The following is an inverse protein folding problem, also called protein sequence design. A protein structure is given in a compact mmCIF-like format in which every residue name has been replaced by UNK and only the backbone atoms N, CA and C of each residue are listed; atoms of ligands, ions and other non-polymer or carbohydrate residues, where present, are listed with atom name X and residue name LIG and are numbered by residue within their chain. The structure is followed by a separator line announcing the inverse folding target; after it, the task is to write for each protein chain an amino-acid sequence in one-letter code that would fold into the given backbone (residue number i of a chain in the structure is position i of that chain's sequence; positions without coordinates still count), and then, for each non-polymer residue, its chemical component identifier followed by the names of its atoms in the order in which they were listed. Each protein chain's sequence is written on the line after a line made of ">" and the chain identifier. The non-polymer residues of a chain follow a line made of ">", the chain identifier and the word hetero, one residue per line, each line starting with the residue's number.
data_IF_531513741941
#
_entry.id   IF_531513741941
#
_cell.length_a   1.000
_cell.length_b   1.000
_cell.length_c   1.000
_cell.angle_alpha   90.00
_cell.angle_beta   90.00
_cell.angle_gamma   90.00
#
_symmetry.space_group_name_H-M   'P 1'
#
loop_
_entity.id
_entity.type
_entity.pdbx_description
1 polymer ?
#
# COMPACT_ATOMS: atom_id res chain seq x y z
N UNK A 1 -3.90 8.27 2.51
CA UNK A 1 -5.29 8.06 2.46
C UNK A 1 -5.66 9.45 3.03
N UNK A 2 -4.93 9.49 4.01
CA UNK A 2 -5.57 11.38 4.66
C UNK A 2 -5.24 12.50 3.71
N UNK A 3 -3.92 12.40 2.96
CA UNK A 3 -3.87 13.25 2.37
C UNK A 3 -4.11 13.19 0.50
N UNK A 4 -4.15 11.77 0.07
CA UNK A 4 -4.96 11.27 -1.03
C UNK A 4 -6.72 11.91 -0.85
N UNK A 5 -7.26 11.85 0.22
CA UNK A 5 -8.72 12.39 0.00
C UNK A 5 -8.39 14.32 0.29
N UNK A 6 -7.98 14.62 1.07
CA UNK A 6 -7.64 15.94 1.32
C UNK A 6 -7.77 16.73 -0.03
N UNK A 7 -6.32 16.34 -0.82
CA UNK A 7 -5.86 17.05 -1.87
C UNK A 7 -6.60 17.17 -3.09
N UNK A 8 -7.76 15.72 -3.23
CA UNK A 8 -8.40 15.21 -4.67
C UNK A 8 -9.84 15.05 -4.02
N UNK A 9 -10.53 15.41 -3.18
CA UNK A 9 -12.05 15.38 -1.83
C UNK A 9 -12.22 14.12 -2.55
N UNK A 10 -11.58 13.04 -2.46
CA UNK A 10 -12.05 11.26 -2.21
C UNK A 10 -12.44 10.98 -0.97
N UNK A 11 -13.64 10.92 -0.72
CA UNK A 11 -13.57 10.15 0.62
C UNK A 11 -13.13 8.86 1.28
N UNK A 12 -12.52 8.75 2.25
CA UNK A 12 -11.70 8.54 3.15
C UNK A 12 -11.83 7.09 2.94
N UNK A 13 -13.13 6.27 2.72
CA UNK A 13 -13.09 4.88 2.32
C UNK A 13 -12.14 4.42 0.84
N UNK A 14 -12.69 5.38 -0.23
CA UNK A 14 -12.16 5.01 -1.22
C UNK A 14 -10.46 5.42 -1.78
N UNK A 15 -10.27 6.37 -0.82
CA UNK A 15 -8.72 6.63 -0.79
C UNK A 15 -8.57 5.11 -0.03
N UNK A 16 -8.38 4.38 1.02
CA UNK A 16 -8.11 3.35 1.33
C UNK A 16 -7.72 2.06 0.44
N UNK A 17 -9.34 2.17 -0.41
CA UNK A 17 -9.41 0.73 -0.96
C UNK A 17 -8.67 0.91 -2.73
N UNK A 18 -8.30 2.62 -2.45
CA UNK A 18 -6.97 2.33 -3.84
C UNK A 18 -5.37 2.12 -3.45
N UNK A 19 -5.18 2.31 -2.19
CA UNK A 19 -4.11 2.10 -1.55
C UNK A 19 -3.45 0.80 -0.78
N UNK A 20 -4.57 0.45 -0.33
CA UNK A 20 -4.61 -1.26 0.03
C UNK A 20 -3.87 -1.78 -0.17
N UNK A 21 -3.71 -2.42 -1.82
CA UNK A 21 -2.97 -3.29 -2.35
C UNK A 21 -1.34 -2.78 -2.50
N UNK A 22 -1.31 -1.26 -2.74
CA UNK A 22 0.06 -0.91 -2.60
C UNK A 22 0.58 -1.26 -1.26
N UNK A 23 0.12 -0.94 0.07
CA UNK A 23 0.66 -1.01 1.60
C UNK A 23 0.80 -2.37 1.56
N UNK A 24 -0.22 -3.19 0.77
CA UNK A 24 0.23 -4.54 1.21
C UNK A 24 1.26 -5.23 0.63
N UNK A 25 1.97 -5.12 -0.23
CA UNK A 25 2.90 -5.09 -1.13
C UNK A 25 3.91 -4.97 -0.70
N UNK A 26 4.25 -3.50 0.25
CA UNK A 26 5.06 -2.53 0.11
C UNK A 26 5.19 -3.68 1.73
N UNK A 27 4.54 -3.21 2.39
CA UNK A 27 4.71 -4.04 3.33
C UNK A 27 5.06 -5.57 3.97
N UNK A 28 4.78 -6.19 3.28
CA UNK A 28 5.16 -7.90 2.95
C UNK A 28 6.87 -8.08 3.03
N UNK A 29 7.65 -7.18 2.50
CA UNK A 29 8.83 -7.33 1.89
C UNK A 29 9.52 -8.21 3.04
N UNK A 30 10.20 -8.88 3.42
CA UNK A 30 11.17 -9.81 4.78
C UNK A 30 12.23 -8.74 4.58
N UNK A 31 12.46 -8.40 3.74
CA UNK A 31 14.24 -7.34 3.93
C UNK A 31 14.20 -5.73 3.50
N UNK A 32 13.05 -5.09 4.33
CA UNK A 32 12.49 -3.60 3.90
C UNK A 32 13.64 -3.16 4.49
N UNK A 33 14.22 -1.66 3.37
CA UNK A 33 14.72 -0.82 3.48
C UNK A 33 15.06 -0.13 5.19
N UNK A 34 13.75 -0.21 5.65
CA UNK A 34 14.20 0.34 7.01
C UNK A 34 12.56 -0.21 7.94
N UNK A 35 12.89 -0.78 8.57
CA UNK A 35 12.13 -1.51 9.95
C UNK A 35 11.03 -0.63 10.68
N UNK A 36 10.13 -0.71 10.74
CA UNK A 36 9.29 -0.31 12.19
C UNK A 36 10.15 0.33 13.40
N UNK A 37 9.52 1.29 13.62
CA UNK A 37 10.55 1.49 15.06
C UNK A 37 10.06 1.52 16.41
N UNK A 38 8.80 0.18 16.42
CA UNK A 38 8.38 -0.20 18.03
C UNK A 38 9.26 -1.13 18.35
N UNK A 39 9.52 -1.10 19.65
CA UNK A 39 10.40 -2.24 20.15
C UNK A 39 9.96 -3.57 20.48
N UNK A 40 8.93 -3.94 20.51
CA UNK A 40 8.42 -4.95 20.19
C UNK A 40 8.07 -5.64 19.02
N UNK A 41 8.52 -5.35 17.51
CA UNK A 41 8.55 -5.52 16.49
C UNK A 41 10.28 -5.67 16.47
N UNK A 42 10.52 -6.96 16.40
CA UNK A 42 11.67 -7.62 16.68
C UNK A 42 12.32 -8.13 15.34
N UNK A 43 11.88 -8.42 14.32
CA UNK A 43 12.18 -9.01 12.77
C UNK A 43 10.77 -8.67 11.85
N UNK A 44 11.10 -8.12 10.85
CA UNK A 44 9.58 -8.21 9.65
C UNK A 44 9.61 -9.45 9.72
N UNK A 45 8.26 -9.58 9.97
CA UNK A 45 7.32 -10.71 9.92
C UNK A 45 5.57 -10.28 9.19
N UNK A 46 5.42 -8.88 8.53
CA UNK A 46 4.07 -9.36 7.57
C UNK A 46 3.66 -9.61 7.39
N UNK A 47 5.03 -10.19 6.08
CA UNK A 47 3.85 -11.33 4.98
C UNK A 47 3.41 -12.34 5.73
N UNK A 48 3.93 -13.11 6.49
CA UNK A 48 3.20 -13.97 7.78
C UNK A 48 1.91 -13.76 8.50
N UNK A 49 1.99 -12.80 9.06
CA UNK A 49 0.90 -12.15 9.06
C UNK A 49 -0.25 -11.79 8.05
N UNK A 50 -0.31 -11.71 7.05
CA UNK A 50 -1.07 -11.49 6.11
C UNK A 50 -1.44 -12.48 6.01
N UNK A 51 -0.21 -13.64 5.46
CA UNK A 51 -0.38 -15.36 5.28
C UNK A 51 -1.73 -15.73 6.19
N UNK A 52 -1.63 -15.21 7.60
CA UNK A 52 -2.49 -15.86 8.62
C UNK A 52 -4.18 -15.01 8.44
N UNK A 53 -4.06 -14.01 7.69
CA UNK A 53 -5.27 -13.15 7.66
C UNK A 53 -5.94 -13.79 6.40
N UNK A 54 -5.51 -14.67 5.41
CA UNK A 54 -5.56 -15.63 4.25
C UNK A 54 -6.09 -16.64 5.08
N UNK A 55 -5.74 -17.39 5.78
CA UNK A 55 -6.05 -18.55 6.18
C UNK A 55 -7.16 -18.35 6.96
N UNK A 56 -7.35 -17.56 8.08
CA UNK A 56 -8.42 -17.06 8.57
C UNK A 56 -9.43 -17.14 8.05
N UNK A 57 -9.69 -16.56 6.46
CA UNK A 57 -10.54 -15.91 6.03
C UNK A 57 -11.05 -17.50 4.58
N UNK A 58 -10.00 -18.55 5.24
CA UNK A 58 -10.30 -19.75 3.97
C UNK A 58 -9.91 -19.56 2.74
N UNK A 59 -8.57 -18.68 1.99
CA UNK A 59 -8.63 -18.44 0.85
C UNK A 59 -7.80 -19.03 -0.16
N UNK A 60 -6.96 -20.25 0.94
CA UNK A 60 -6.04 -21.05 0.29
C UNK A 60 -4.68 -20.52 0.34
N UNK A 61 -3.71 -21.01 -0.61
CA UNK A 61 -1.96 -20.96 -0.71
C UNK A 61 -1.45 -22.12 -0.03
N UNK A 62 -0.14 -22.29 -0.42
CA UNK A 62 0.63 -23.47 -0.03
C UNK A 62 1.80 -22.28 0.65
N UNK A 63 2.66 -21.71 -0.11
CA UNK A 63 3.09 -20.90 0.91
C UNK A 63 2.66 -19.09 1.06
N UNK A 64 3.25 -18.86 2.14
CA UNK A 64 3.10 -16.99 2.67
C UNK A 64 2.53 -15.92 1.34
N UNK A 65 3.12 -16.26 0.65
CA UNK A 65 3.45 -15.38 -0.80
C UNK A 65 2.22 -15.73 -1.87
N UNK A 66 1.64 -17.68 -1.78
CA UNK A 66 0.53 -17.50 -2.75
C UNK A 66 -0.54 -17.00 -1.49
N UNK A 67 -0.42 -17.51 -0.14
CA UNK A 67 -1.82 -16.68 0.50
C UNK A 67 -1.78 -15.17 0.66
N UNK A 68 -0.36 -14.37 0.56
CA UNK A 68 -0.41 -12.92 0.29
C UNK A 68 -1.51 -12.53 -1.15
N UNK A 69 -1.02 -13.35 -2.51
CA UNK A 69 -1.58 -13.17 -3.29
C UNK A 69 -3.17 -13.31 -3.55
N UNK A 70 -3.51 -14.28 -2.82
CA UNK A 70 -4.90 -14.72 -2.59
C UNK A 70 -5.58 -13.53 -2.24
N UNK A 71 -4.99 -13.19 -0.92
CA UNK A 71 -5.42 -11.95 0.13
C UNK A 71 -5.85 -10.90 -0.66
N UNK A 72 -5.02 -10.22 -1.41
CA UNK A 72 -4.66 -9.31 -2.41
C UNK A 72 -6.08 -9.38 -3.75
N UNK A 73 -6.19 -10.27 -3.90
CA UNK A 73 -7.39 -11.30 -4.98
C UNK A 73 -8.39 -10.70 -4.24
N UNK A 74 -8.85 -11.43 -2.98
CA UNK A 74 -9.71 -10.99 -2.02
C UNK A 74 -10.38 -9.95 -1.86
N UNK A 75 -9.30 -9.07 -1.67
CA UNK A 75 -9.51 -7.68 -1.29
C UNK A 75 -10.11 -7.08 -2.91
N UNK A 76 -9.39 -7.44 -3.62
CA UNK A 76 -9.97 -7.05 -5.13
C UNK A 76 -11.07 -7.11 -5.62
N UNK A 77 -11.44 -8.30 -5.98
CA UNK A 77 -13.02 -8.74 -5.82
C UNK A 77 -13.85 -8.27 -5.02
N UNK A 78 -13.79 -7.67 -3.90
CA UNK A 78 -14.80 -7.30 -3.00
C UNK A 78 -14.55 -5.63 -3.66
N UNK A 79 -13.49 -4.97 -3.68
CA UNK A 79 -13.37 -3.72 -4.36
C UNK A 79 -14.04 -3.49 -5.64
N UNK A 80 -14.20 -4.29 -6.51
CA UNK A 80 -14.92 -4.69 -7.72
C UNK A 80 -16.38 -4.39 -7.57
N UNK A 81 -16.55 -5.89 -6.47
CA UNK A 81 -18.59 -6.07 -6.31
C UNK A 81 -19.07 -4.76 -5.69
N UNK A 82 -18.03 -3.80 -4.89
CA UNK A 82 -18.63 -2.90 -4.29
C UNK A 82 -18.47 -1.02 -4.71
N UNK A 83 -18.31 -1.52 -6.59
CA UNK A 83 -17.97 -0.56 -7.22
C UNK A 83 -17.06 0.45 -7.26
N UNK A 84 -15.91 0.16 -6.29
CA UNK A 84 -14.08 1.16 -6.62
C UNK A 84 -13.81 0.73 -7.53
N UNK A 85 -13.89 1.87 -7.71
CA UNK A 85 -12.80 2.37 -9.86
C UNK A 85 -11.27 1.83 -9.35
N UNK A 86 -10.67 0.86 -10.48
CA UNK A 86 -9.46 0.31 -10.21
C UNK A 86 -8.40 1.45 -9.76
N UNK A 87 -8.35 2.36 -10.57
CA UNK A 87 -7.32 3.62 -10.03
C UNK A 87 -7.82 5.17 -9.42
N UNK A 88 -6.69 5.90 -9.14
CA UNK A 88 -7.00 7.29 -8.77
C UNK A 88 -7.21 8.09 -9.90
N UNK A 89 -6.50 7.90 -11.35
CA UNK A 89 -7.48 8.59 -12.44
C UNK A 89 -8.80 7.75 -12.99
N UNK A 90 -9.68 6.90 -12.33
CA UNK A 90 -10.69 6.72 -12.67
C UNK A 90 -11.42 7.57 -12.29
N UNK A 91 -11.21 8.21 -10.93
CA UNK A 91 -11.88 8.82 -10.41
C UNK A 91 -11.82 10.41 -10.84
N UNK A 92 -11.46 11.04 -11.96
CA UNK A 92 -11.75 12.07 -13.08
C UNK A 92 -10.66 13.21 -12.27
N UNK A 93 -9.77 12.78 -11.72
CA UNK A 93 -8.54 13.70 -11.19
C UNK A 93 -7.68 13.65 -12.45
N UNK A 94 -7.47 15.19 -12.81
CA UNK A 94 -6.01 15.39 -13.80
C UNK A 94 -4.72 15.02 -13.34
N UNK A 95 -4.31 14.59 -14.14
CA UNK A 95 -3.04 13.94 -14.13
C UNK A 95 -2.11 14.67 -14.06
N UNK A 96 -1.98 16.33 -14.56
CA UNK A 96 -1.43 17.47 -14.34
C UNK A 96 -1.01 17.81 -12.60
N UNK A 97 -2.43 18.10 -12.26
CA UNK A 97 -2.96 18.46 -11.00
C UNK A 97 -2.47 17.52 -10.14
N UNK A 98 -2.36 16.51 -10.45
CA UNK A 98 -2.06 15.05 -9.46
C UNK A 98 -0.29 15.02 -9.47
N UNK A 99 -0.03 15.21 -10.33
CA UNK A 99 1.99 15.47 -10.38
C UNK A 99 2.37 16.54 -9.78
N UNK A 100 1.74 17.31 -9.61
CA UNK A 100 2.24 18.96 -9.42
C UNK A 100 2.11 18.93 -8.01
N UNK A 101 1.00 17.99 -7.00
CA UNK A 101 0.82 18.19 -5.70
C UNK A 101 1.37 16.74 -4.98
N UNK A 102 2.35 15.87 -5.58
CA UNK A 102 2.42 14.65 -5.16
C UNK A 102 3.29 14.75 -4.14
N UNK A 103 4.58 15.80 -4.58
CA UNK A 103 5.57 15.75 -3.89
C UNK A 103 5.19 16.46 -2.36
N UNK A 104 4.21 17.49 -2.08
CA UNK A 104 3.70 17.88 -0.65
C UNK A 104 2.51 16.87 -0.24
N UNK A 105 1.82 15.87 -1.02
CA UNK A 105 0.89 14.91 -0.80
C UNK A 105 1.45 13.65 0.00
N UNK A 106 3.23 13.58 -0.29
CA UNK A 106 4.08 12.65 -0.31
C UNK A 106 4.49 13.35 1.36
N UNK A 107 5.37 14.33 1.58
CA UNK A 107 5.72 14.79 2.53
C UNK A 107 4.73 14.57 3.89
N UNK A 108 3.53 15.19 3.33
CA UNK A 108 2.35 15.18 4.47
C UNK A 108 2.00 14.03 4.78
N UNK A 109 2.39 12.74 3.79
CA UNK A 109 1.97 11.18 4.64
C UNK A 109 2.79 10.78 5.22
N UNK A 110 4.50 11.00 4.55
CA UNK A 110 5.25 10.66 5.47
C UNK A 110 5.29 10.94 7.27
N UNK A 111 5.22 12.39 7.42
CA UNK A 111 4.53 13.10 8.14
C UNK A 111 3.78 12.96 9.51
N UNK A 112 2.65 12.11 8.95
CA UNK A 112 1.20 11.85 9.19
C UNK A 112 1.38 10.92 10.62
N UNK A 113 0.79 10.97 11.41
CA UNK A 113 1.01 10.21 12.75
C UNK A 113 0.74 8.67 12.37
N UNK A 114 -0.24 8.68 12.06
CA UNK A 114 -0.01 7.16 11.11
C UNK A 114 0.77 6.25 11.13
N UNK A 115 1.29 7.05 10.33
CA UNK A 115 2.93 6.44 9.64
C UNK A 115 4.26 6.18 10.55
N UNK A 116 4.13 6.20 11.60
CA UNK A 116 5.12 6.40 12.71
C UNK A 116 4.29 4.31 13.35
N UNK A 117 3.82 3.88 12.97
CA UNK A 117 2.81 2.74 13.49
C UNK A 117 3.29 1.24 12.29
N UNK A 118 3.67 1.80 11.00
CA UNK A 118 4.03 0.87 9.96
C UNK A 118 4.72 0.23 10.15
N UNK A 119 4.58 -1.42 9.82
CA UNK A 119 5.83 -2.42 10.08
C UNK A 119 6.83 -1.97 9.75
N UNK A 120 7.00 -1.52 8.21
CA UNK A 120 8.10 -1.02 7.42
C UNK A 120 8.15 0.78 7.46
N UNK A 121 9.18 1.49 7.77
CA UNK A 121 9.29 2.92 8.12
C UNK A 121 9.62 3.65 6.60
N UNK A 122 8.36 4.41 6.59
CA UNK A 122 9.36 4.27 4.99
C UNK A 122 9.62 5.24 4.07
N UNK A 123 10.53 5.09 3.05
CA UNK A 123 10.83 6.50 2.60
C UNK A 123 9.97 7.39 1.80
N UNK A 124 10.13 8.19 1.57
CA UNK A 124 9.19 9.43 0.71
C UNK A 124 9.32 9.29 -0.55
N UNK A 125 10.10 8.55 -1.28
CA UNK A 125 10.41 7.72 -2.76
C UNK A 125 9.29 6.52 -3.25
N UNK A 126 9.33 5.93 -1.50
CA UNK A 126 8.62 4.64 -1.51
C UNK A 126 7.10 4.92 -1.32
N UNK A 127 6.54 6.23 -0.54
CA UNK A 127 5.22 6.57 -0.56
C UNK A 127 4.67 7.18 -2.23
N UNK A 128 5.60 8.05 -2.50
CA UNK A 128 5.58 8.74 -3.94
C UNK A 128 5.58 7.63 -4.82
N UNK A 129 6.08 6.35 -5.34
CA UNK A 129 6.06 5.34 -6.21
C UNK A 129 4.65 4.68 -5.62
N UNK A 130 4.15 4.57 -4.38
CA UNK A 130 2.97 3.75 -4.52
C UNK A 130 1.95 4.72 -4.85
N UNK A 131 1.25 6.26 -4.67
CA UNK A 131 1.51 7.21 -5.42
C UNK A 131 0.84 7.36 -7.13
N UNK A 132 1.73 6.90 -7.23
CA UNK A 132 2.02 6.66 -8.88
C UNK A 132 1.40 5.31 -9.53
N UNK A 133 1.79 4.57 -8.82
CA UNK A 133 1.27 3.32 -8.93
C UNK A 133 -0.07 3.00 -8.66
N UNK A 134 -0.83 3.66 -7.64
CA UNK A 134 -2.17 3.45 -7.67
C UNK A 134 -3.36 4.38 -8.59
N UNK A 135 -2.43 5.73 -9.06
CA UNK A 135 -2.08 6.54 -10.21
C UNK A 135 -2.62 5.69 -11.64
N UNK A 136 -1.80 5.18 -11.78
CA UNK A 136 -1.75 4.37 -13.32
C UNK A 136 -1.76 3.32 -13.45
N UNK A 137 -2.70 2.42 -12.15
CA UNK A 137 -3.18 1.15 -12.15
C UNK A 137 -1.47 -0.01 -12.23
N UNK A 138 -0.53 0.27 -11.61
CA UNK A 138 0.27 -0.34 -11.42
C UNK A 138 0.61 -1.08 -10.30
N UNK A 139 1.63 -1.80 -9.71
CA UNK A 139 1.97 -2.45 -8.26
C UNK A 139 3.27 -1.86 -7.86
N UNK A 140 3.61 -1.88 -6.20
CA UNK A 140 4.67 -1.65 -6.16
C UNK A 140 5.84 -3.43 -6.32
N UNK A 141 6.37 -2.57 -6.46
CA UNK A 141 7.72 -4.18 -6.64
C UNK A 141 9.16 -3.46 -5.84
N UNK A 142 9.18 -4.60 -5.26
CA UNK A 142 10.30 -4.47 -4.35
C UNK A 142 11.60 -4.39 -4.98
N UNK A 143 11.97 -3.22 -5.06
CA UNK A 143 13.96 -3.25 -5.63
C UNK A 143 14.81 -4.11 -5.24
N UNK A 144 15.21 -4.79 -6.26
CA UNK A 144 16.75 -6.11 -5.96
C UNK A 144 17.71 -5.11 -5.54
N UNK A 145 18.27 -5.16 -4.12
CA UNK A 145 19.27 -4.72 -3.50
C UNK A 145 20.37 -5.15 -4.42
N UNK A 146 21.37 -4.57 -4.48
CA UNK A 146 22.94 -5.37 -4.96
C UNK A 146 22.94 -7.07 -4.13
N UNK A 147 23.85 -7.95 -4.49
CA UNK A 147 23.88 -8.34 -3.98
C UNK A 147 25.41 -8.11 -3.19
N UNK A 148 25.39 -8.32 -1.83
CA UNK A 148 26.56 -7.79 -1.14
C UNK A 148 28.15 -8.93 -1.39
#
# INVERSE_FOLDING_TARGET
>A
AHKLGAFHHLPHGVANALMIEEVIRFNASEAPAKMGTFSQYDHPHTLARYAEIADYLGLGGKTDEEKLENLIKAINDLKAKVGIKETIKDYDIDEKDFLDRLDDMTEQAFDDQCTGANPRYPLMSEIKQMYLNAYYGKHFQEKEMPKV
#
